data_IF_446691980001
#
_entry.id   IF_446691980001
#
_cell.length_a   1.000
_cell.length_b   1.000
_cell.length_c   1.000
_cell.angle_alpha   90.00
_cell.angle_beta   90.00
_cell.angle_gamma   90.00
#
_symmetry.space_group_name_H-M   'P 1'
#
loop_
_entity.id
_entity.type
_entity.pdbx_description
1 polymer ?
#
# COMPACT_ATOMS: atom_id res chain seq x y z
N UNK A 1 -10.19 4.33 3.62
CA UNK A 1 -8.94 3.93 3.77
C UNK A 1 -7.95 3.85 2.21
N UNK A 2 -7.49 4.06 2.04
CA UNK A 2 -6.57 4.06 0.75
C UNK A 2 -5.96 2.53 0.54
N UNK A 3 -5.13 1.82 -0.01
CA UNK A 3 -4.39 0.19 -0.17
C UNK A 3 -3.49 0.85 0.57
N UNK A 4 -2.66 2.36 -0.29
CA UNK A 4 -1.25 2.75 0.29
C UNK A 4 -1.52 2.71 1.98
N UNK A 5 -2.46 2.70 2.85
CA UNK A 5 -2.29 3.02 4.05
C UNK A 5 -2.06 1.64 4.65
N UNK A 6 -2.10 0.32 4.09
CA UNK A 6 -1.95 -1.15 4.58
C UNK A 6 -1.03 -1.90 4.81
N UNK A 7 0.11 -0.70 3.46
CA UNK A 7 1.42 -1.09 3.24
C UNK A 7 2.50 -1.09 5.11
N UNK A 8 3.06 -2.66 5.68
CA UNK A 8 3.68 -2.55 6.74
C UNK A 8 4.90 -1.98 6.30
N UNK A 9 5.15 -0.72 7.03
CA UNK A 9 6.33 -0.07 7.29
C UNK A 9 7.15 0.34 8.37
N UNK A 10 6.41 -0.63 9.55
CA UNK A 10 6.93 -0.28 10.90
C UNK A 10 8.94 -1.60 10.53
N UNK A 11 9.62 -1.15 10.20
CA UNK A 11 11.01 -1.93 10.15
C UNK A 11 11.70 -1.30 11.56
N UNK A 12 11.83 0.07 12.21
CA UNK A 12 12.38 1.25 13.04
C UNK A 12 12.37 0.01 14.14
N UNK A 13 11.54 0.12 15.11
CA UNK A 13 11.74 -0.99 16.06
C UNK A 13 13.02 -1.58 16.07
N UNK A 14 12.73 -2.66 15.11
CA UNK A 14 14.13 -3.78 14.49
C UNK A 14 15.52 -3.44 14.49
N UNK A 15 15.28 -2.44 13.14
CA UNK A 15 16.08 -1.43 13.02
C UNK A 15 17.64 -1.19 14.18
N UNK A 16 16.61 -0.62 14.98
CA UNK A 16 16.92 0.09 16.65
C UNK A 16 17.45 -1.18 17.56
N UNK A 17 16.70 -2.40 17.45
CA UNK A 17 16.80 -3.39 18.12
C UNK A 17 18.59 -3.93 17.77
N UNK A 18 18.77 -3.98 16.44
CA UNK A 18 19.99 -4.74 15.74
C UNK A 18 21.19 -3.82 16.23
N UNK A 19 20.99 -2.31 15.89
CA UNK A 19 22.03 -1.40 16.37
C UNK A 19 22.26 -1.36 17.70
N UNK A 20 21.25 -1.25 18.25
CA UNK A 20 21.68 -1.69 20.26
C UNK A 20 22.08 -2.86 20.42
N UNK A 21 21.92 -3.98 19.65
CA UNK A 21 22.83 -5.18 20.02
C UNK A 21 23.96 -5.15 19.32
N UNK A 22 24.24 -4.63 18.22
CA UNK A 22 26.01 -4.43 18.19
C UNK A 22 26.53 -3.47 18.99
N UNK A 23 25.92 -2.72 19.03
CA UNK A 23 26.52 -1.34 20.07
C UNK A 23 26.81 -2.42 21.75
N UNK A 24 25.96 -3.61 21.98
CA UNK A 24 26.33 -3.49 23.38
C UNK A 24 27.61 -4.66 23.18
N UNK A 25 27.62 -5.84 22.04
CA UNK A 25 28.66 -6.97 21.47
C UNK A 25 29.54 -6.11 22.11
N UNK A 26 29.71 -4.81 21.56
CA UNK A 26 31.25 -3.90 21.35
C UNK A 26 31.85 -3.44 22.07
N UNK A 27 30.99 -3.55 23.11
CA UNK A 27 31.29 -2.93 24.82
C UNK A 27 31.41 -4.15 25.53
N UNK A 28 30.56 -5.28 25.41
CA UNK A 28 31.25 -6.89 26.66
C UNK A 28 31.85 -7.35 25.93
N UNK A 29 32.83 -7.92 25.84
CA UNK A 29 33.53 -8.91 25.59
C UNK A 29 33.36 -10.33 26.05
N UNK A 30 32.43 -10.27 27.19
CA UNK A 30 31.68 -11.71 28.17
C UNK A 30 30.02 -11.90 27.79
N UNK A 31 29.40 -11.59 26.60
CA UNK A 31 28.28 -11.67 26.82
C UNK A 31 27.73 -13.49 27.18
N UNK A 32 26.68 -13.66 27.21
CA UNK A 32 25.86 -14.91 27.29
C UNK A 32 25.56 -15.34 26.04
N UNK A 33 25.59 -16.22 25.61
CA UNK A 33 24.88 -16.94 24.14
C UNK A 33 23.89 -16.85 23.46
N UNK A 34 22.60 -16.60 24.39
CA UNK A 34 21.24 -16.33 24.61
C UNK A 34 21.12 -14.80 24.31
N UNK A 35 21.68 -13.92 24.13
CA UNK A 35 21.53 -12.68 23.99
C UNK A 35 21.79 -12.02 21.94
N UNK A 36 23.21 -12.82 22.37
CA UNK A 36 23.79 -13.11 20.91
C UNK A 36 22.98 -13.69 19.61
N UNK A 37 22.39 -15.12 20.10
CA UNK A 37 21.54 -15.66 19.47
C UNK A 37 20.49 -15.25 18.70
N UNK A 38 19.50 -14.05 19.73
CA UNK A 38 18.11 -13.73 19.64
C UNK A 38 18.55 -12.34 18.31
N UNK A 39 19.79 -11.33 18.63
CA UNK A 39 19.88 -10.64 17.59
C UNK A 39 20.62 -10.79 16.25
N UNK A 40 21.11 -12.33 16.21
CA UNK A 40 21.24 -12.76 14.65
C UNK A 40 19.79 -13.25 14.34
N UNK A 41 18.34 -13.52 14.43
CA UNK A 41 17.15 -13.45 14.19
C UNK A 41 16.77 -12.28 13.73
N UNK A 42 16.93 -11.34 14.42
CA UNK A 42 16.52 -9.94 14.12
C UNK A 42 16.82 -9.61 12.56
N UNK A 43 18.00 -9.86 12.41
CA UNK A 43 18.63 -9.32 10.73
C UNK A 43 17.57 -10.29 10.01
N UNK A 44 17.51 -11.43 10.00
CA UNK A 44 16.45 -12.51 8.75
C UNK A 44 15.47 -12.05 8.71
N UNK A 45 14.53 -11.63 10.32
CA UNK A 45 13.38 -10.87 10.21
C UNK A 45 13.20 -9.50 9.39
N UNK A 46 13.89 -8.94 9.87
CA UNK A 46 14.49 -6.91 9.08
C UNK A 46 14.25 -6.92 7.66
N UNK A 47 14.80 -8.94 6.46
CA UNK A 47 14.84 -8.95 5.36
C UNK A 47 14.10 -9.31 5.13
N UNK A 48 12.92 -10.39 5.69
CA UNK A 48 11.50 -10.66 5.47
C UNK A 48 10.79 -9.83 5.38
N UNK A 49 10.73 -8.85 6.61
CA UNK A 49 9.75 -7.63 6.29
C UNK A 49 9.97 -6.77 5.44
N UNK A 50 11.01 -6.39 4.90
CA UNK A 50 11.31 -5.73 3.91
C UNK A 50 10.92 -6.01 2.93
N UNK A 51 11.20 -7.39 2.11
CA UNK A 51 10.97 -8.04 1.42
C UNK A 51 9.08 -8.37 1.00
N UNK A 52 8.26 -8.77 1.99
CA UNK A 52 6.97 -8.57 2.22
C UNK A 52 6.55 -6.99 1.49
N UNK A 53 6.83 -6.06 2.50
CA UNK A 53 7.02 -4.66 1.69
C UNK A 53 7.06 -4.50 0.72
N UNK A 54 8.45 -4.97 -0.07
CA UNK A 54 7.97 -4.58 -1.62
C UNK A 54 7.24 -5.56 -2.22
N UNK A 55 7.10 -6.20 -1.90
CA UNK A 55 5.81 -7.14 -2.67
C UNK A 55 4.31 -6.36 -2.68
N UNK A 56 4.11 -5.86 -1.47
CA UNK A 56 2.89 -5.18 -0.92
C UNK A 56 2.55 -3.82 -2.16
N UNK A 57 3.97 -3.12 -2.14
CA UNK A 57 4.11 -1.99 -3.10
C UNK A 57 3.88 -2.63 -4.38
N UNK A 58 4.50 -3.78 -4.87
CA UNK A 58 4.24 -4.19 -6.19
C UNK A 58 2.85 -4.52 -6.70
N UNK A 59 1.89 -4.74 -5.20
CA UNK A 59 0.87 -5.16 -5.87
C UNK A 59 -0.48 -3.71 -5.97
N UNK A 60 0.34 -2.80 -5.66
CA UNK A 60 -0.65 -1.32 -5.12
C UNK A 60 -0.86 -0.87 -6.90
N UNK A 61 -1.84 -0.79 -6.83
CA UNK A 61 -2.83 0.16 -8.11
C UNK A 61 -2.04 1.48 -8.89
N UNK A 62 -1.58 1.29 -9.78
CA UNK A 62 -0.97 2.46 -10.28
C UNK A 62 0.55 2.91 -10.24
N UNK A 63 0.96 1.54 -9.57
CA UNK A 63 2.33 1.85 -9.31
C UNK A 63 3.37 2.14 -10.70
N UNK A 64 2.51 1.60 -11.98
CA UNK A 64 3.25 1.96 -13.45
C UNK A 64 3.05 2.92 -14.17
N UNK A 65 2.18 3.82 -13.24
CA UNK A 65 2.01 5.06 -13.68
C UNK A 65 2.63 6.40 -13.22
N UNK A 66 3.83 7.37 -14.52
CA UNK A 66 3.97 8.17 -13.44
C UNK A 66 2.42 8.92 -13.22
N UNK A 67 2.93 10.44 -11.88
CA UNK A 67 2.17 11.54 -11.32
C UNK A 67 1.40 11.99 -12.72
N UNK A 68 1.91 12.53 -13.58
CA UNK A 68 0.71 13.12 -14.88
C UNK A 68 -0.26 12.19 -15.36
N UNK A 69 0.27 10.77 -15.59
CA UNK A 69 -0.12 9.60 -16.07
C UNK A 69 -1.40 9.70 -15.14
N UNK A 70 -1.32 9.38 -13.97
CA UNK A 70 -2.41 8.99 -12.82
C UNK A 70 -3.21 10.28 -12.90
N UNK A 71 -2.59 11.96 -12.81
CA UNK A 71 -3.64 12.60 -12.80
C UNK A 71 -4.44 12.64 -14.10
N UNK A 72 -4.15 12.77 -15.43
CA UNK A 72 -4.79 12.59 -16.43
C UNK A 72 -6.09 11.45 -16.32
N UNK A 73 -5.82 10.33 -16.17
CA UNK A 73 -6.70 9.24 -15.60
C UNK A 73 -7.96 9.57 -14.71
N UNK A 74 -7.53 10.40 -14.06
CA UNK A 74 -8.53 10.74 -12.57
C UNK A 74 -9.28 11.27 -13.42
N UNK A 75 -8.76 12.73 -14.39
CA UNK A 75 -9.38 13.88 -14.89
C UNK A 75 -10.31 12.90 -15.99
N UNK A 76 -9.90 12.25 -16.96
CA UNK A 76 -10.80 11.22 -17.39
C UNK A 76 -12.05 10.35 -17.18
N UNK A 77 -11.94 9.62 -15.89
CA UNK A 77 -12.57 9.05 -15.11
C UNK A 77 -13.47 10.18 -14.75
N UNK A 78 -13.61 11.00 -14.37
CA UNK A 78 -14.46 12.22 -13.82
C UNK A 78 -15.41 12.35 -15.15
N UNK A 79 -15.06 13.17 -15.86
CA UNK A 79 -15.27 13.18 -17.03
C UNK A 79 -16.65 12.38 -17.80
N UNK A 80 -15.83 10.88 -17.61
CA UNK A 80 -16.64 9.38 -18.42
C UNK A 80 -17.95 9.75 -17.05
N UNK A 81 -18.14 9.93 -15.99
CA UNK A 81 -18.67 9.59 -15.17
C UNK A 81 -20.38 10.75 -14.88
N UNK A 82 -19.49 12.08 -15.39
CA UNK A 82 -20.57 13.01 -15.87
C UNK A 82 -21.50 12.59 -16.84
N UNK A 83 -21.05 12.32 -17.97
CA UNK A 83 -21.48 11.48 -19.34
C UNK A 83 -22.33 10.50 -18.96
N UNK A 84 -22.06 9.66 -18.01
CA UNK A 84 -22.63 8.47 -17.71
C UNK A 84 -24.16 8.97 -16.79
N UNK A 85 -23.91 10.10 -16.03
CA UNK A 85 -24.98 10.37 -15.67
C UNK A 85 -25.84 11.31 -16.29
N UNK A 86 -25.55 11.84 -17.29
CA UNK A 86 -26.22 12.58 -18.20
C UNK A 86 -27.05 11.75 -19.09
N UNK A 87 -26.58 10.52 -19.08
CA UNK A 87 -27.02 9.51 -20.34
C UNK A 87 -27.81 8.88 -19.54
N UNK A 88 -27.71 8.71 -18.12
CA UNK A 88 -29.34 8.12 -17.35
C UNK A 88 -29.85 8.83 -16.74
N UNK A 89 -29.57 10.12 -16.85
CA UNK A 89 -30.86 11.05 -16.46
C UNK A 89 -31.43 11.13 -17.97
N UNK A 90 -31.16 11.21 -18.77
CA UNK A 90 -31.67 11.18 -20.45
C UNK A 90 -32.47 10.17 -20.45
N UNK A 91 -31.88 8.83 -20.02
CA UNK A 91 -33.36 7.69 -20.27
C UNK A 91 -33.90 7.75 -19.31
N UNK A 92 -33.90 8.34 -17.49
CA UNK A 92 -35.07 8.24 -17.06
C UNK A 92 -36.03 9.01 -17.27
N UNK A 93 -35.35 10.68 -17.97
CA UNK A 93 -36.35 11.12 -18.34
C UNK A 93 -37.38 10.58 -19.67
N UNK A 94 -36.62 10.24 -20.51
CA UNK A 94 -37.31 9.26 -21.64
C UNK A 94 -38.37 8.38 -21.42
N UNK A 95 -37.58 7.32 -20.34
CA UNK A 95 -38.89 6.52 -20.02
C UNK A 95 -40.01 6.77 -19.42
N UNK A 96 -40.55 8.35 -19.72
CA UNK A 96 -42.07 8.58 -19.93
C UNK A 96 -42.64 8.20 -21.49
N UNK A 97 -42.10 6.47 -22.16
CA UNK A 97 -42.51 6.14 -23.04
C UNK A 97 -44.45 5.90 -22.24
N UNK A 98 -45.17 6.46 -22.87
CA UNK A 98 -46.41 6.30 -23.22
C UNK A 98 -46.48 5.01 -23.13
N UNK A 99 -46.75 3.98 -22.39
CA UNK A 99 -47.30 2.92 -22.35
C UNK A 99 -49.03 3.02 -22.79
N UNK A 100 -49.72 2.88 -23.89
CA UNK A 100 -50.82 2.96 -24.56
C UNK A 100 -51.13 1.87 -23.73
N UNK A 101 -51.67 1.65 -22.49
CA UNK A 101 -52.45 0.98 -22.29
C UNK A 101 -53.63 -0.08 -23.18
N UNK A 102 -53.14 -1.30 -23.22
CA UNK A 102 -53.91 -2.61 -23.81
C UNK A 102 -54.03 -3.08 -22.70
#
# INVERSE_FOLDING_TARGET
MTQAENVNTDFLPIIYDIIRSIEKETYETTQKPHENADSNLKIPELRTKLQQCREQIQKLPGIDYTKEEQQRRLEALREQLIQKRQLLLKYKNMCHFDNPKI
#
